data_IF_462183157670
#
_entry.id   IF_462183157670
#
_cell.length_a   1.000
_cell.length_b   1.000
_cell.length_c   1.000
_cell.angle_alpha   90.00
_cell.angle_beta   90.00
_cell.angle_gamma   90.00
#
_symmetry.space_group_name_H-M   'P 1'
#
loop_
_entity.id
_entity.type
_entity.pdbx_description
1 polymer ?
#
# COMPACT_ATOMS: atom_id res chain seq x y z
N UNK A 1 2.15 -10.80 1.64
CA UNK A 1 2.24 -11.34 0.11
C UNK A 1 1.73 -10.04 -0.19
N UNK A 2 1.81 -8.82 -1.46
CA UNK A 2 1.54 -7.90 -1.74
C UNK A 2 1.24 -8.31 -3.29
N UNK A 3 0.06 -7.63 -3.94
CA UNK A 3 0.34 -7.35 -5.06
C UNK A 3 -0.97 -6.80 -5.82
N UNK A 4 -0.46 -5.70 -6.95
CA UNK A 4 -1.14 -4.87 -7.49
C UNK A 4 -1.89 -5.21 -9.06
N UNK A 5 -3.38 -5.38 -8.91
CA UNK A 5 -3.67 -5.90 -10.34
C UNK A 5 -3.14 -7.44 -10.53
N UNK A 6 -2.89 -7.85 -9.95
CA UNK A 6 -2.66 -9.52 -9.81
C UNK A 6 -0.95 -9.63 -10.11
N UNK A 7 -0.39 -8.72 -10.12
CA UNK A 7 1.38 -8.64 -10.50
C UNK A 7 2.11 -8.64 -8.68
N UNK A 8 2.90 -9.07 -8.37
CA UNK A 8 3.44 -8.98 -7.29
C UNK A 8 4.27 -8.00 -6.93
N UNK A 9 4.04 -6.89 -5.96
CA UNK A 9 4.56 -5.86 -5.27
C UNK A 9 5.88 -6.40 -4.27
N UNK A 10 6.40 -6.47 -4.45
CA UNK A 10 8.04 -7.01 -3.96
C UNK A 10 8.19 -5.75 -2.80
N UNK A 11 8.11 -4.49 -3.32
CA UNK A 11 8.36 -3.52 -2.68
C UNK A 11 7.24 -2.72 -1.41
N UNK A 12 5.90 -3.45 -1.15
CA UNK A 12 5.66 -3.55 -0.06
C UNK A 12 5.65 -4.22 1.12
N UNK A 13 5.55 -3.57 2.22
CA UNK A 13 5.83 -4.26 3.43
C UNK A 13 5.41 -4.06 4.43
N UNK A 14 5.03 -4.94 5.83
CA UNK A 14 4.26 -4.75 6.99
C UNK A 14 5.18 -4.25 8.03
N UNK A 15 4.83 -3.52 8.28
CA UNK A 15 5.65 -2.66 9.23
C UNK A 15 5.25 -2.38 10.51
N UNK A 16 5.83 -3.08 12.23
CA UNK A 16 5.10 -3.54 13.13
C UNK A 16 4.79 -2.02 13.72
N UNK A 17 3.69 -1.38 14.30
CA UNK A 17 3.60 -0.12 15.10
C UNK A 17 3.32 -0.39 16.02
N UNK A 18 3.76 0.61 16.93
CA UNK A 18 3.87 0.75 18.46
C UNK A 18 2.69 0.89 19.22
N UNK A 19 1.35 0.60 18.47
CA UNK A 19 -0.10 0.23 19.22
C UNK A 19 -0.63 -0.54 18.45
N UNK A 20 0.00 -1.88 18.60
CA UNK A 20 -0.87 -3.03 17.83
C UNK A 20 -1.76 -2.94 16.85
N UNK A 21 -1.40 -1.77 15.48
CA UNK A 21 -2.21 -1.70 14.31
C UNK A 21 -0.81 -2.29 13.50
N UNK A 22 -0.89 -3.10 12.71
CA UNK A 22 0.55 -3.21 11.86
C UNK A 22 0.24 -2.36 10.60
N UNK A 23 1.21 -1.44 10.50
CA UNK A 23 1.56 -0.20 9.07
C UNK A 23 1.54 -0.98 7.77
N UNK A 24 0.70 -0.91 6.96
CA UNK A 24 1.78 -1.09 5.79
C UNK A 24 2.38 -0.01 5.33
N UNK A 25 3.53 -0.47 5.03
CA UNK A 25 4.14 1.08 4.62
C UNK A 25 5.17 0.09 3.00
N UNK A 26 5.99 1.27 2.59
CA UNK A 26 7.28 0.67 1.51
C UNK A 26 8.71 1.56 2.13
N UNK A 27 9.71 0.43 1.89
CA UNK A 27 10.70 1.43 1.98
C UNK A 27 11.00 2.75 1.55
N UNK A 28 10.85 2.76 0.18
CA UNK A 28 10.87 4.21 -0.91
C UNK A 28 9.67 4.77 -1.34
N UNK A 29 9.52 5.92 -0.76
CA UNK A 29 8.29 6.72 -1.31
C UNK A 29 8.20 6.96 -2.31
N UNK A 30 9.52 6.85 -3.58
CA UNK A 30 8.55 7.37 -4.94
C UNK A 30 8.36 6.34 -5.75
N UNK A 31 8.71 4.75 -5.00
CA UNK A 31 8.19 3.84 -5.32
C UNK A 31 6.13 3.35 -5.38
N UNK A 32 5.91 3.55 -3.79
CA UNK A 32 4.72 3.89 -3.56
C UNK A 32 3.75 4.65 -4.64
N UNK A 33 3.97 6.13 -4.88
CA UNK A 33 3.17 6.56 -6.23
C UNK A 33 3.55 5.82 -7.76
N UNK A 34 4.50 4.88 -7.80
CA UNK A 34 4.76 4.38 -8.74
C UNK A 34 3.53 3.42 -9.32
N UNK A 35 3.84 2.58 -8.25
CA UNK A 35 2.59 1.44 -7.76
C UNK A 35 1.46 0.97 -7.58
N UNK A 36 0.87 2.52 -7.24
CA UNK A 36 -0.34 3.31 -7.04
C UNK A 36 -1.26 4.38 -8.20
N UNK A 37 -0.08 4.27 -9.16
CA UNK A 37 -0.33 5.14 -10.51
C UNK A 37 -1.07 4.13 -11.16
N UNK A 38 -2.54 3.79 -11.48
CA UNK A 38 -2.96 3.26 -12.44
C UNK A 38 -3.30 2.16 -11.82
N UNK A 39 -2.72 1.33 -10.59
CA UNK A 39 -3.41 0.48 -9.63
C UNK A 39 -4.94 0.26 -9.89
N UNK A 40 -5.50 -0.40 -9.75
CA UNK A 40 -7.18 -0.67 -9.11
C UNK A 40 -7.32 -1.35 -8.09
N UNK A 41 -6.40 -2.61 -8.14
CA UNK A 41 -6.69 -3.45 -6.70
C UNK A 41 -5.41 -4.16 -6.42
N UNK A 42 -5.09 -3.52 -4.68
CA UNK A 42 -4.40 -3.90 -4.03
C UNK A 42 -4.73 -5.51 -3.35
N UNK A 43 -4.46 -6.64 -3.21
CA UNK A 43 -4.46 -7.92 -2.67
C UNK A 43 -3.28 -8.26 -1.56
N UNK A 44 -3.52 -8.34 -0.16
CA UNK A 44 -2.64 -8.12 0.32
C UNK A 44 -3.04 -9.81 1.40
N UNK A 45 -1.91 -10.67 1.00
CA UNK A 45 -2.22 -12.10 1.41
C UNK A 45 -1.24 -11.91 2.77
N UNK A 46 -1.83 -12.48 3.99
CA UNK A 46 -1.51 -12.92 5.73
C UNK A 46 -1.58 -14.34 6.14
N UNK A 47 -0.30 -14.70 6.47
CA UNK A 47 -0.24 -15.68 7.13
C UNK A 47 -0.99 -15.63 8.47
N UNK A 48 -1.85 -16.50 9.36
CA UNK A 48 -2.65 -16.28 10.09
C UNK A 48 -1.40 -17.03 11.73
N UNK A 49 -1.66 -17.32 12.83
CA UNK A 49 -0.82 -17.24 14.00
C UNK A 49 -1.09 -19.31 13.35
N UNK A 50 -2.08 -19.80 12.99
CA UNK A 50 -2.32 -20.75 12.98
C UNK A 50 -1.77 -21.44 11.69
N UNK A 51 -0.85 -20.27 10.81
CA UNK A 51 -0.33 -21.14 9.38
C UNK A 51 -1.17 -20.79 8.00
N UNK A 52 -2.61 -20.73 8.41
CA UNK A 52 -3.73 -20.17 7.61
C UNK A 52 -3.74 -18.90 6.76
N UNK A 53 -3.38 -19.07 4.97
CA UNK A 53 -3.51 -17.94 4.23
C UNK A 53 -4.71 -17.45 4.41
N UNK A 54 -4.67 -16.04 4.68
CA UNK A 54 -5.84 -15.20 4.41
C UNK A 54 -5.67 -13.94 3.49
N UNK A 55 -6.66 -13.60 2.55
CA UNK A 55 -6.52 -12.53 1.85
C UNK A 55 -7.49 -11.38 1.71
N UNK A 56 -6.95 -10.25 1.92
CA UNK A 56 -7.83 -9.10 1.49
C UNK A 56 -7.64 -8.08 0.31
N UNK A 57 -8.92 -8.07 -0.44
CA UNK A 57 -8.76 -6.60 -1.54
C UNK A 57 -9.06 -5.68 -1.15
N UNK A 58 -8.73 -4.62 -1.82
CA UNK A 58 -8.55 -3.28 -1.17
C UNK A 58 -8.96 -2.36 -2.91
N UNK A 59 -9.99 -1.64 -2.99
CA UNK A 59 -9.94 -0.94 -3.75
C UNK A 59 -8.82 0.76 -3.91
N UNK A 60 -7.69 0.48 -4.95
CA UNK A 60 -7.00 1.32 -4.71
C UNK A 60 -6.97 2.33 -5.93
N UNK A 61 -8.21 2.27 -6.84
CA UNK A 61 -8.43 3.07 -8.01
C UNK A 61 -8.11 4.63 -8.18
N UNK A 62 -8.67 5.13 -6.48
CA UNK A 62 -8.37 6.80 -6.36
C UNK A 62 -7.12 7.34 -5.72
N UNK A 63 -6.12 6.35 -5.81
CA UNK A 63 -5.13 6.30 -4.60
C UNK A 63 -4.15 7.51 -5.55
N UNK A 64 -3.98 7.51 -6.57
CA UNK A 64 -2.95 8.50 -7.57
C UNK A 64 -3.04 9.81 -7.69
N UNK A 65 -4.50 10.08 -7.35
CA UNK A 65 -5.30 10.90 -6.83
C UNK A 65 -5.05 11.84 -5.80
N UNK A 66 -5.26 10.83 -4.76
CA UNK A 66 -5.51 11.18 -3.13
C UNK A 66 -3.88 11.67 -3.28
N UNK A 67 -2.69 11.13 -4.14
CA UNK A 67 -1.20 11.38 -3.70
C UNK A 67 -0.95 12.13 -4.20
N UNK A 68 -1.40 12.64 -5.40
CA UNK A 68 -1.38 14.32 -6.28
C UNK A 68 -2.14 15.57 -5.21
N UNK A 69 -2.94 14.89 -4.68
CA UNK A 69 -3.63 16.26 -4.05
C UNK A 69 -2.70 16.98 -2.67
N UNK A 70 -2.47 15.48 -2.20
CA UNK A 70 -1.44 15.80 -0.25
C UNK A 70 -0.25 16.25 -1.27
N UNK A 71 1.00 15.68 -2.55
CA UNK A 71 1.74 16.65 -2.67
C UNK A 71 1.08 17.96 -3.16
N UNK A 72 0.45 18.90 -4.15
CA UNK A 72 0.14 19.80 -3.79
C UNK A 72 -0.35 20.33 -2.61
N UNK A 73 -1.13 20.14 -1.69
CA UNK A 73 -1.18 20.58 -0.33
C UNK A 73 0.65 20.58 0.14
N UNK A 74 1.63 19.82 0.28
CA UNK A 74 2.66 19.64 0.75
C UNK A 74 3.57 20.98 -0.12
N UNK A 75 2.90 21.50 -0.78
CA UNK A 75 4.14 22.50 -1.58
C UNK A 75 3.36 23.68 -1.61
N UNK A 76 2.12 23.87 -1.28
CA UNK A 76 1.29 25.24 -0.76
C UNK A 76 1.93 25.69 0.63
N UNK A 77 2.33 24.71 1.74
CA UNK A 77 2.95 25.32 2.95
C UNK A 77 4.65 25.51 2.75
N UNK A 78 5.46 25.04 1.72
CA UNK A 78 6.67 25.60 1.31
C UNK A 78 7.15 26.97 0.51
#
# INVERSE_FOLDING_TARGET
MFQIDGEPAETLRWYYGKHSAFTLGMSAVNEFGALLNGGKELLATVSTYRGQQVHSVFDISGASKMIDRVKLLCRQDA
#
